data_IF_488981743765
#
_entry.id   IF_488981743765
#
_cell.length_a   1.000
_cell.length_b   1.000
_cell.length_c   1.000
_cell.angle_alpha   90.00
_cell.angle_beta   90.00
_cell.angle_gamma   90.00
#
_symmetry.space_group_name_H-M   'P 1'
#
loop_
_entity.id
_entity.type
_entity.pdbx_description
1 polymer ?
#
# COMPACT_ATOMS: atom_id res chain seq x y z
N UNK A 1 60.35 15.60 13.28
CA UNK A 1 59.51 15.08 13.83
C UNK A 1 58.83 16.04 14.34
N UNK A 2 57.60 16.65 14.13
CA UNK A 2 56.70 18.07 14.36
C UNK A 2 55.93 17.24 15.49
N UNK A 3 55.16 17.02 16.15
CA UNK A 3 54.44 17.39 17.58
C UNK A 3 54.27 18.58 18.04
N UNK A 4 53.50 19.42 17.76
CA UNK A 4 53.71 20.49 18.74
C UNK A 4 51.81 20.53 19.62
N UNK A 5 51.58 21.23 20.49
CA UNK A 5 50.92 20.67 21.15
C UNK A 5 49.55 21.22 21.52
N UNK A 6 48.09 20.36 21.21
CA UNK A 6 46.82 21.15 20.91
C UNK A 6 46.59 22.00 22.49
N UNK A 7 46.58 23.18 22.66
CA UNK A 7 46.00 24.04 23.63
C UNK A 7 44.14 23.30 23.52
N UNK A 8 44.20 23.20 24.83
CA UNK A 8 42.75 22.94 25.92
C UNK A 8 42.67 23.99 26.19
N UNK A 9 41.78 25.05 26.40
CA UNK A 9 41.71 26.06 27.20
C UNK A 9 40.80 25.33 28.26
N UNK A 10 41.15 25.76 29.73
CA UNK A 10 40.01 25.35 30.98
C UNK A 10 39.43 26.57 30.95
N UNK A 11 38.07 26.17 30.99
CA UNK A 11 36.81 27.16 31.27
C UNK A 11 36.54 26.79 32.77
N UNK A 12 36.14 28.30 33.04
CA UNK A 12 36.01 28.09 34.87
C UNK A 12 34.85 27.85 35.12
N UNK A 13 34.15 27.03 36.35
CA UNK A 13 33.11 26.44 36.29
C UNK A 13 31.92 26.97 36.57
N UNK A 14 31.87 28.75 36.37
CA UNK A 14 30.78 29.01 36.95
C UNK A 14 30.45 30.67 35.70
N UNK A 15 30.73 31.06 34.37
CA UNK A 15 30.53 31.65 33.61
C UNK A 15 29.46 30.98 33.01
N UNK A 16 28.16 32.25 32.80
CA UNK A 16 27.21 31.73 32.08
C UNK A 16 27.70 31.61 30.40
N UNK A 17 27.30 30.44 29.61
CA UNK A 17 27.37 30.86 28.54
C UNK A 17 26.78 31.16 27.17
N UNK A 18 25.41 31.94 27.84
CA UNK A 18 24.25 32.90 27.67
C UNK A 18 24.28 33.53 27.05
N UNK A 19 24.17 34.60 25.68
CA UNK A 19 23.98 35.73 25.16
C UNK A 19 22.96 35.75 26.04
N UNK A 20 23.05 37.69 26.38
CA UNK A 20 22.02 38.12 26.38
C UNK A 20 20.80 38.22 26.10
N UNK A 21 20.51 38.02 24.75
CA UNK A 21 19.05 37.99 23.81
C UNK A 21 19.19 36.48 24.41
N UNK A 22 19.70 35.50 24.27
CA UNK A 22 19.71 33.90 24.70
C UNK A 22 18.85 33.89 26.35
N UNK A 23 19.38 34.84 27.10
CA UNK A 23 19.06 35.13 28.28
C UNK A 23 17.56 35.89 28.59
N UNK A 24 17.27 36.55 27.82
CA UNK A 24 15.83 36.78 27.95
C UNK A 24 15.17 35.98 27.38
N UNK A 25 15.72 35.25 26.15
CA UNK A 25 14.63 34.11 25.75
C UNK A 25 14.44 32.84 26.98
N UNK A 26 15.78 32.60 27.76
CA UNK A 26 15.57 31.74 28.71
C UNK A 26 15.08 32.00 29.98
N UNK A 27 14.88 33.17 30.37
CA UNK A 27 13.83 33.86 31.84
C UNK A 27 12.47 33.07 31.42
N UNK A 28 11.96 34.00 29.94
CA UNK A 28 10.21 33.20 29.60
C UNK A 28 10.40 32.22 29.43
N UNK A 29 11.27 30.93 28.98
CA UNK A 29 11.47 29.32 29.35
C UNK A 29 10.66 29.03 30.59
N UNK A 30 11.65 29.34 31.21
CA UNK A 30 11.54 28.99 32.76
C UNK A 30 10.02 29.49 33.46
N UNK A 31 9.33 30.18 32.55
CA UNK A 31 8.05 30.64 33.57
C UNK A 31 6.95 30.00 32.87
N UNK A 32 7.60 28.87 31.90
CA UNK A 32 6.59 27.88 31.32
C UNK A 32 5.82 28.37 29.95
N UNK A 33 6.39 29.66 29.58
CA UNK A 33 5.54 30.05 28.37
C UNK A 33 6.25 29.91 26.66
N UNK A 34 4.66 29.25 26.47
CA UNK A 34 5.04 28.72 24.95
C UNK A 34 6.19 30.02 23.90
N UNK A 35 6.56 29.13 22.74
CA UNK A 35 7.34 30.03 21.75
C UNK A 35 6.32 31.17 21.46
N UNK A 36 5.28 31.15 21.16
CA UNK A 36 4.38 32.37 20.42
C UNK A 36 4.61 33.40 21.28
N UNK A 37 4.32 33.16 22.82
CA UNK A 37 4.35 34.11 23.93
C UNK A 37 5.69 34.66 23.95
N UNK A 38 6.90 34.01 24.03
CA UNK A 38 8.43 34.23 24.17
C UNK A 38 8.27 35.62 23.21
N UNK A 39 7.78 35.27 21.87
CA UNK A 39 7.87 35.81 20.44
C UNK A 39 7.00 37.18 20.63
N UNK A 40 6.14 36.80 21.44
CA UNK A 40 5.13 38.05 21.76
C UNK A 40 5.97 39.46 22.92
N UNK A 41 6.43 38.28 24.19
CA UNK A 41 7.15 39.08 24.88
C UNK A 41 8.11 40.10 24.72
N UNK A 42 9.02 39.85 23.96
CA UNK A 42 10.44 39.69 23.06
C UNK A 42 10.08 40.83 21.89
N UNK A 43 9.01 40.83 21.21
CA UNK A 43 8.99 41.71 20.19
C UNK A 43 9.59 41.36 19.59
N UNK A 44 9.71 39.81 19.21
CA UNK A 44 10.68 39.27 17.95
C UNK A 44 9.83 38.13 16.81
N UNK A 45 10.37 37.40 16.15
CA UNK A 45 9.40 36.41 15.47
C UNK A 45 9.68 35.22 16.32
N UNK A 46 8.15 34.17 15.80
CA UNK A 46 8.44 33.15 16.31
C UNK A 46 9.70 31.96 15.86
N UNK A 47 9.97 32.20 15.04
CA UNK A 47 11.03 31.47 14.12
C UNK A 47 12.49 31.83 14.74
N UNK A 48 12.44 33.09 15.34
CA UNK A 48 13.60 33.86 15.87
C UNK A 48 13.85 33.33 17.10
N UNK A 49 12.68 32.70 17.99
CA UNK A 49 12.76 32.06 19.29
C UNK A 49 13.22 30.28 19.02
N UNK A 50 12.64 29.68 18.17
CA UNK A 50 13.22 28.60 17.97
C UNK A 50 14.54 29.05 17.53
N UNK A 51 15.30 29.46 17.01
CA UNK A 51 16.66 29.83 16.88
C UNK A 51 17.44 30.10 17.86
N UNK A 52 17.26 30.87 18.71
CA UNK A 52 17.36 31.16 20.18
C UNK A 52 17.44 29.84 20.91
N UNK A 53 16.06 29.47 21.10
CA UNK A 53 16.23 28.22 21.93
C UNK A 53 16.95 26.82 21.47
N UNK A 54 17.41 26.63 20.37
CA UNK A 54 18.35 25.61 19.86
C UNK A 54 19.43 26.09 20.23
N UNK A 55 20.00 27.13 20.06
CA UNK A 55 21.60 27.81 20.64
C UNK A 55 21.56 27.48 22.20
N UNK A 56 20.64 27.78 22.72
CA UNK A 56 20.64 27.60 24.24
C UNK A 56 20.63 26.59 24.38
N UNK A 57 19.72 25.49 23.90
CA UNK A 57 19.86 23.90 23.99
C UNK A 57 21.16 23.04 23.93
N UNK A 58 22.33 23.56 23.07
CA UNK A 58 23.40 23.25 22.32
C UNK A 58 24.37 23.94 23.32
N UNK A 59 24.36 25.31 24.13
CA UNK A 59 25.29 25.81 24.90
C UNK A 59 24.82 25.11 25.89
N UNK A 60 23.65 24.82 26.84
CA UNK A 60 23.47 23.91 27.79
C UNK A 60 23.66 22.32 27.82
N UNK A 61 24.03 22.00 26.61
CA UNK A 61 23.87 20.36 26.40
C UNK A 61 22.75 19.72 26.77
N UNK A 62 21.72 20.12 26.51
CA UNK A 62 20.34 19.40 27.02
C UNK A 62 19.40 18.95 25.63
N UNK A 63 18.64 18.48 26.34
CA UNK A 63 18.10 17.91 24.85
C UNK A 63 16.24 18.62 24.88
N UNK A 64 16.04 19.02 26.41
CA UNK A 64 14.47 19.43 26.48
C UNK A 64 14.20 20.89 27.14
N UNK A 65 12.92 21.59 26.92
CA UNK A 65 12.93 22.64 27.56
C UNK A 65 13.02 22.31 28.96
N UNK A 66 12.40 21.37 29.74
CA UNK A 66 11.91 20.93 31.20
C UNK A 66 13.64 20.56 31.49
N UNK A 67 14.33 20.27 31.10
CA UNK A 67 16.32 20.21 31.30
C UNK A 67 16.75 21.53 30.99
N UNK A 68 16.49 22.08 30.14
CA UNK A 68 16.95 23.38 30.25
C UNK A 68 16.33 24.33 31.34
N UNK A 69 15.37 24.45 31.90
CA UNK A 69 14.47 25.27 33.04
C UNK A 69 15.09 24.73 34.02
N UNK A 70 15.25 23.58 34.53
CA UNK A 70 15.94 22.88 35.52
C UNK A 70 16.85 23.57 35.65
N UNK A 71 17.55 22.73 34.99
CA UNK A 71 19.47 23.76 34.95
C UNK A 71 19.78 25.10 34.85
N UNK A 72 19.11 25.42 34.42
CA UNK A 72 18.86 27.52 34.61
C UNK A 72 18.46 27.65 35.69
N UNK A 73 17.54 26.86 36.95
CA UNK A 73 17.19 27.20 38.09
C UNK A 73 18.30 26.93 38.90
N UNK A 74 18.84 25.77 38.94
CA UNK A 74 19.92 24.92 39.59
C UNK A 74 21.42 25.82 39.91
N UNK A 75 21.62 26.41 38.71
CA UNK A 75 22.86 26.82 38.38
C UNK A 75 22.49 28.78 38.97
N UNK A 76 21.23 28.80 39.38
CA UNK A 76 20.84 29.80 39.59
C UNK A 76 21.27 31.74 38.64
N UNK A 77 21.34 31.06 37.45
CA UNK A 77 21.19 31.66 36.06
C UNK A 77 20.25 32.40 36.40
N UNK A 78 18.61 31.96 36.69
CA UNK A 78 17.66 32.52 36.09
C UNK A 78 16.79 32.52 37.82
N UNK A 79 16.54 33.47 38.25
CA UNK A 79 15.47 33.79 39.33
C UNK A 79 13.87 33.98 38.97
N UNK A 80 13.29 32.86 39.43
CA UNK A 80 11.25 33.96 39.38
C UNK A 80 11.20 35.08 39.86
N UNK A 81 10.32 35.71 39.89
CA UNK A 81 9.80 36.91 40.75
C UNK A 81 8.48 36.37 41.29
N UNK A 82 8.97 35.80 42.76
CA UNK A 82 7.88 35.27 43.27
C UNK A 82 7.77 34.81 44.89
N UNK A 83 9.21 34.32 45.15
CA UNK A 83 9.37 33.76 46.01
C UNK A 83 10.17 34.56 47.14
N UNK A 84 9.57 35.77 47.74
CA UNK A 84 10.33 36.65 48.87
C UNK A 84 9.88 35.21 50.25
N UNK A 85 11.14 34.94 50.68
CA UNK A 85 10.73 34.31 51.37
C UNK A 85 11.47 35.40 52.96
N UNK A 86 11.01 36.17 53.59
CA UNK A 86 11.64 36.47 55.02
C UNK A 86 12.55 35.80 55.51
N UNK A 87 13.99 36.23 55.29
CA UNK A 87 14.94 35.95 56.10
C UNK A 87 15.13 37.03 57.69
N UNK A 88 13.90 37.06 58.35
CA UNK A 88 14.22 37.98 59.30
C UNK A 88 13.42 36.94 60.59
N UNK A 89 13.95 35.72 60.94
CA UNK A 89 13.76 35.54 62.35
C UNK A 89 15.13 35.03 63.33
N UNK A 90 15.20 36.33 64.38
CA UNK A 90 15.78 35.92 65.44
C UNK A 90 16.86 35.02 65.35
N UNK A 91 18.29 34.88 65.78
CA UNK A 91 19.23 34.42 66.80
C UNK A 91 18.55 34.28 67.95
N UNK A 92 18.52 32.74 68.33
CA UNK A 92 19.20 32.44 69.94
C UNK A 92 19.34 31.26 69.91
N UNK A 93 20.26 31.56 69.98
CA UNK A 93 21.43 30.52 70.53
C UNK A 93 20.61 29.21 71.25
N UNK A 94 20.94 28.25 70.93
CA UNK A 94 20.99 26.54 71.64
C UNK A 94 21.86 26.11 70.87
N UNK A 95 23.06 25.99 71.65
CA UNK A 95 24.36 24.99 71.81
C UNK A 95 24.05 23.72 72.35
N UNK A 96 24.24 22.68 70.90
CA UNK A 96 23.44 21.43 71.33
C UNK A 96 24.99 20.69 70.39
N UNK A 97 26.27 20.30 71.16
CA UNK A 97 26.97 19.78 71.01
C UNK A 97 26.54 18.57 69.85
N UNK A 98 27.17 18.14 68.73
CA UNK A 98 27.02 17.47 67.76
C UNK A 98 27.74 16.19 68.21
N UNK A 99 27.20 15.13 67.88
CA UNK A 99 27.66 13.53 68.07
C UNK A 99 29.33 13.40 67.23
N UNK A 100 29.52 12.55 67.54
CA UNK A 100 31.01 12.26 67.06
C UNK A 100 30.37 11.21 66.09
N UNK A 101 30.46 11.62 64.58
CA UNK A 101 30.40 11.02 63.11
C UNK A 101 31.53 10.13 63.46
N UNK A 102 30.87 8.86 63.63
CA UNK A 102 31.74 7.60 63.57
C UNK A 102 31.84 6.89 61.38
N UNK A 103 33.19 6.66 61.52
CA UNK A 103 33.79 6.65 60.06
C UNK A 103 32.99 5.55 59.44
N UNK A 104 32.16 5.86 57.93
CA UNK A 104 31.34 4.52 57.22
C UNK A 104 32.66 3.64 56.97
N UNK A 105 32.35 2.79 57.09
CA UNK A 105 32.93 1.32 57.37
C UNK A 105 32.96 1.18 55.58
N UNK A 106 34.21 0.80 54.89
CA UNK A 106 34.44 0.23 53.83
C UNK A 106 33.46 -0.68 52.96
N UNK A 107 32.92 -0.43 51.83
CA UNK A 107 32.26 -1.34 51.03
C UNK A 107 34.05 -2.37 50.79
N UNK A 108 33.10 -3.57 50.69
CA UNK A 108 33.95 -4.78 49.86
C UNK A 108 34.60 -4.41 48.79
N UNK A 109 35.59 -5.17 48.41
CA UNK A 109 36.57 -4.35 46.59
C UNK A 109 35.99 -5.26 45.91
N UNK A 110 35.56 -6.59 45.98
CA UNK A 110 34.94 -7.41 45.06
C UNK A 110 33.69 -8.50 45.39
N UNK A 111 33.29 -8.09 44.00
CA UNK A 111 31.43 -8.76 44.06
C UNK A 111 31.71 -10.28 44.84
N UNK A 112 30.46 -10.73 45.15
CA UNK A 112 30.22 -12.01 45.73
C UNK A 112 30.29 -13.17 44.43
N UNK A 113 30.39 -14.07 44.27
CA UNK A 113 30.21 -15.40 43.24
C UNK A 113 28.96 -15.06 42.75
N UNK A 114 27.74 -15.22 43.97
CA UNK A 114 26.46 -15.03 43.24
C UNK A 114 25.47 -13.98 42.84
N UNK A 115 26.45 -12.60 43.12
CA UNK A 115 26.26 -11.59 42.44
C UNK A 115 27.21 -11.36 40.75
N UNK A 116 28.18 -12.23 40.65
CA UNK A 116 28.31 -12.35 39.44
C UNK A 116 27.68 -13.35 38.67
N UNK A 117 26.88 -14.53 39.10
CA UNK A 117 25.94 -15.53 38.37
C UNK A 117 24.97 -14.46 38.07
N UNK A 118 24.34 -14.01 38.91
CA UNK A 118 23.20 -13.01 38.46
C UNK A 118 23.38 -11.58 37.77
N UNK A 119 24.69 -10.95 37.32
CA UNK A 119 25.15 -10.23 36.39
C UNK A 119 24.95 -11.09 35.09
N UNK A 120 25.91 -12.51 35.35
CA UNK A 120 26.02 -13.26 33.96
C UNK A 120 24.46 -13.75 33.45
N UNK A 121 23.36 -14.37 34.25
CA UNK A 121 21.92 -14.28 34.29
C UNK A 121 21.33 -13.15 33.47
N UNK A 122 21.59 -12.14 34.13
CA UNK A 122 20.76 -10.67 33.55
C UNK A 122 21.34 -10.44 32.31
N UNK A 123 22.75 -10.10 31.83
CA UNK A 123 23.02 -10.46 30.54
C UNK A 123 22.86 -10.94 29.48
N UNK A 124 22.65 -12.72 30.26
CA UNK A 124 21.91 -13.65 29.20
C UNK A 124 20.45 -13.14 29.20
N UNK A 125 19.72 -12.86 29.77
CA UNK A 125 18.73 -12.81 29.68
C UNK A 125 17.73 -11.37 28.80
N UNK A 126 19.00 -10.16 29.21
CA UNK A 126 19.14 -9.13 28.18
C UNK A 126 19.91 -9.76 26.93
N UNK A 127 20.65 -10.30 26.13
CA UNK A 127 20.94 -10.96 25.20
C UNK A 127 19.75 -11.91 24.51
N UNK A 128 19.29 -12.16 25.03
CA UNK A 128 17.90 -13.05 24.68
C UNK A 128 16.88 -12.63 24.50
N UNK A 129 16.78 -11.51 25.13
CA UNK A 129 15.91 -10.15 25.32
C UNK A 129 16.14 -9.40 23.83
N UNK A 130 17.07 -9.26 23.17
CA UNK A 130 17.72 -8.47 22.40
C UNK A 130 17.62 -9.54 21.37
N UNK A 131 18.07 -10.91 20.81
CA UNK A 131 18.77 -11.40 19.58
C UNK A 131 17.34 -12.19 19.14
N UNK A 132 16.26 -12.78 20.37
CA UNK A 132 15.21 -13.36 19.86
C UNK A 132 14.24 -12.85 18.75
N UNK A 133 14.03 -11.46 19.15
CA UNK A 133 13.08 -10.42 17.95
C UNK A 133 14.20 -10.78 16.24
N UNK A 134 15.16 -11.10 16.69
CA UNK A 134 16.03 -10.63 15.48
C UNK A 134 15.92 -12.04 14.26
N UNK A 135 16.12 -12.71 15.03
CA UNK A 135 15.81 -14.71 14.97
C UNK A 135 14.86 -15.11 14.85
N UNK A 136 13.62 -14.79 15.68
CA UNK A 136 12.23 -14.69 14.69
C UNK A 136 12.39 -13.96 13.49
N UNK A 137 12.54 -14.85 12.32
CA UNK A 137 12.36 -13.93 11.09
C UNK A 137 11.04 -13.11 11.00
N UNK A 138 11.15 -12.37 10.53
CA UNK A 138 10.03 -11.52 9.69
C UNK A 138 9.79 -12.71 8.77
N UNK A 139 8.70 -13.81 9.22
CA UNK A 139 7.73 -14.21 7.68
C UNK A 139 7.42 -13.15 7.10
N UNK A 140 8.13 -12.64 6.09
CA UNK A 140 7.43 -11.66 4.92
C UNK A 140 5.75 -12.63 4.74
N UNK A 141 4.53 -12.03 5.18
CA UNK A 141 3.75 -12.56 4.91
C UNK A 141 3.76 -13.26 3.66
N UNK A 142 3.52 -14.74 3.33
CA UNK A 142 3.91 -15.21 2.21
C UNK A 142 2.25 -14.31 1.28
N UNK A 143 2.31 -13.57 0.10
CA UNK A 143 1.36 -13.27 -0.63
C UNK A 143 0.33 -14.44 -0.99
N UNK A 144 -0.81 -14.84 -0.72
CA UNK A 144 -1.48 -15.43 -1.05
C UNK A 144 -1.84 -14.98 -2.51
N UNK A 145 -1.84 -15.24 -3.96
CA UNK A 145 -2.05 -15.09 -5.19
C UNK A 145 -3.35 -15.55 -5.64
N UNK A 146 -4.17 -16.15 -4.90
CA UNK A 146 -5.11 -16.76 -5.21
C UNK A 146 -6.44 -16.68 -4.46
N UNK A 147 -6.02 -16.55 -2.85
CA UNK A 147 -7.10 -16.08 -2.49
C UNK A 147 -6.77 -14.76 -1.09
N UNK A 148 -7.52 -13.68 -1.07
CA UNK A 148 -7.46 -12.68 0.24
C UNK A 148 -8.44 -13.37 1.47
N UNK A 149 -8.80 -14.12 1.61
CA UNK A 149 -9.64 -14.82 3.18
C UNK A 149 -9.18 -14.84 3.88
N UNK A 150 -9.39 -15.00 5.13
CA UNK A 150 -8.96 -14.81 6.50
C UNK A 150 -8.12 -13.71 6.60
N UNK A 151 -7.91 -12.78 5.72
CA UNK A 151 -6.52 -11.63 5.60
C UNK A 151 -7.71 -10.42 6.26
N UNK A 152 -8.29 -10.46 7.21
CA UNK A 152 -9.12 -9.68 7.60
C UNK A 152 -8.51 -8.37 8.93
N UNK A 153 -8.18 -7.30 8.69
CA UNK A 153 -7.28 -6.73 9.76
C UNK A 153 -8.25 -5.17 10.18
N UNK A 154 -8.45 -5.18 11.41
CA UNK A 154 -9.62 -4.24 11.79
C UNK A 154 -8.68 -2.77 11.10
N UNK A 155 -9.46 -2.20 10.25
CA UNK A 155 -9.22 -1.11 9.87
C UNK A 155 -10.72 -0.89 9.10
N UNK A 156 -11.58 0.83 9.50
CA UNK A 156 -12.08 0.83 8.20
C UNK A 156 -11.93 1.69 7.01
N UNK A 157 -12.12 1.51 5.88
CA UNK A 157 -11.80 1.69 4.30
C UNK A 157 -12.62 2.62 4.34
N UNK A 158 -12.46 4.25 4.78
CA UNK A 158 -13.32 5.26 4.53
C UNK A 158 -13.21 5.17 3.13
N UNK A 159 -14.43 4.79 2.43
CA UNK A 159 -14.32 5.24 1.14
C UNK A 159 -14.41 7.27 1.32
N UNK A 160 -13.26 7.71 0.52
CA UNK A 160 -13.13 9.10 0.57
C UNK A 160 -13.90 9.52 -0.67
N UNK A 161 -15.69 9.76 -0.48
CA UNK A 161 -16.51 10.67 -1.68
C UNK A 161 -15.02 11.66 -2.20
N UNK A 162 -14.89 11.69 -2.99
CA UNK A 162 -14.02 12.75 -3.75
C UNK A 162 -14.80 13.19 -4.69
N UNK A 163 -15.45 14.50 -4.88
CA UNK A 163 -15.84 15.36 -5.87
C UNK A 163 -16.14 14.45 -7.26
N UNK A 164 -15.42 13.63 -7.74
CA UNK A 164 -15.28 12.58 -9.46
C UNK A 164 -15.83 11.82 -8.95
N UNK A 165 -16.09 11.45 -7.96
CA UNK A 165 -16.55 9.31 -7.75
C UNK A 165 -17.99 9.49 -7.65
N UNK A 166 -18.94 8.87 -8.14
CA UNK A 166 -20.35 8.81 -8.08
C UNK A 166 -20.75 7.33 -7.51
N UNK A 167 -21.58 7.12 -6.33
CA UNK A 167 -21.83 6.03 -5.71
C UNK A 167 -22.80 5.56 -6.25
N UNK A 168 -22.59 4.39 -6.94
CA UNK A 168 -24.25 4.11 -7.54
C UNK A 168 -24.67 2.52 -6.96
N UNK A 169 -25.99 1.71 -7.35
CA UNK A 169 -26.54 0.45 -7.03
C UNK A 169 -25.05 -0.16 -6.65
N UNK A 170 -25.18 -0.77 -5.08
CA UNK A 170 -24.14 -1.88 -4.97
C UNK A 170 -24.20 -2.93 -6.26
N UNK A 171 -23.39 -3.93 -6.12
CA UNK A 171 -23.44 -5.35 -6.17
C UNK A 171 -24.23 -6.12 -5.34
N UNK A 172 -24.67 -7.30 -6.15
CA UNK A 172 -25.63 -7.78 -4.88
C UNK A 172 -24.59 -8.77 -4.34
N UNK A 173 -23.64 -9.24 -4.43
CA UNK A 173 -23.09 -9.82 -3.78
C UNK A 173 -21.30 -9.62 -3.31
N UNK A 174 -20.26 -8.96 -2.14
CA UNK A 174 -19.07 -8.76 -2.27
C UNK A 174 -18.79 -9.62 -2.73
N UNK A 175 -17.18 -9.08 -3.84
CA UNK A 175 -16.55 -9.88 -4.37
C UNK A 175 -15.19 -9.19 -4.68
N UNK A 176 -14.42 -10.63 -4.47
CA UNK A 176 -13.10 -10.14 -5.43
C UNK A 176 -12.31 -10.90 -6.46
N UNK A 177 -11.34 -10.80 -7.19
CA UNK A 177 -10.79 -11.69 -8.11
C UNK A 177 -11.93 -12.12 -9.07
N UNK A 178 -12.68 -11.13 -9.47
CA UNK A 178 -14.31 -11.24 -10.49
C UNK A 178 -13.74 -11.10 -11.76
N UNK A 179 -14.05 -11.71 -12.87
CA UNK A 179 -14.13 -10.93 -14.10
C UNK A 179 -15.16 -10.04 -14.71
N UNK A 180 -14.91 -8.85 -15.37
CA UNK A 180 -16.01 -8.01 -15.91
C UNK A 180 -15.63 -7.59 -17.21
N UNK A 181 -17.14 -8.08 -17.68
CA UNK A 181 -16.85 -7.72 -19.28
C UNK A 181 -18.07 -6.68 -19.63
N UNK A 182 -18.14 -5.61 -20.83
CA UNK A 182 -18.88 -4.84 -21.53
C UNK A 182 -19.68 -5.16 -22.73
N UNK A 183 -20.71 -5.77 -22.69
CA UNK A 183 -21.95 -5.98 -23.78
C UNK A 183 -23.26 -4.94 -23.95
N UNK A 184 -22.91 -3.46 -25.39
CA UNK A 184 -23.84 -2.45 -25.47
C UNK A 184 -23.53 -1.71 -24.37
N UNK A 185 -24.46 -1.96 -23.44
CA UNK A 185 -25.12 -0.79 -22.42
C UNK A 185 -25.23 -1.68 -21.33
N UNK A 186 -24.95 -3.03 -21.00
CA UNK A 186 -24.37 -3.65 -19.47
C UNK A 186 -23.20 -4.15 -19.41
N UNK A 187 -23.80 -4.33 -18.43
CA UNK A 187 -21.63 -4.28 -17.19
C UNK A 187 -22.10 -5.92 -16.60
N UNK A 188 -21.20 -6.89 -17.19
CA UNK A 188 -21.57 -8.32 -16.21
C UNK A 188 -20.29 -8.32 -15.26
N UNK A 189 -20.39 -9.02 -14.01
CA UNK A 189 -19.61 -9.39 -13.44
C UNK A 189 -19.92 -10.76 -13.31
N UNK A 190 -18.96 -11.48 -13.17
CA UNK A 190 -18.39 -13.00 -13.07
C UNK A 190 -17.88 -13.61 -12.56
N UNK A 191 -18.09 -14.76 -11.54
CA UNK A 191 -17.58 -15.50 -10.65
C UNK A 191 -16.74 -14.55 -9.72
N UNK A 192 -15.58 -14.87 -9.39
CA UNK A 192 -14.28 -14.47 -7.90
C UNK A 192 -14.94 -14.95 -6.74
N UNK A 193 -14.46 -14.59 -5.91
CA UNK A 193 -14.33 -15.06 -3.98
C UNK A 193 -15.16 -14.06 -3.11
N UNK A 194 -16.06 -14.78 -2.22
CA UNK A 194 -16.77 -14.19 -1.82
C UNK A 194 -15.97 -13.88 -0.04
N UNK A 195 -16.64 -13.47 0.70
CA UNK A 195 -15.87 -13.11 2.07
C UNK A 195 -15.92 -13.78 2.74
N UNK A 196 -16.38 -15.19 2.49
CA UNK A 196 -16.42 -16.77 3.45
C UNK A 196 -14.81 -17.19 2.50
N UNK A 197 -13.82 -17.03 1.42
CA UNK A 197 -13.11 -17.47 0.71
C UNK A 197 -14.22 -18.63 -0.25
N UNK A 198 -15.37 -18.97 -0.29
CA UNK A 198 -16.06 -19.71 -1.10
C UNK A 198 -15.97 -18.88 -3.09
N UNK A 199 -15.58 -19.80 -3.28
CA UNK A 199 -15.52 -19.61 -5.24
C UNK A 199 -16.91 -19.42 -5.33
N UNK A 200 -17.24 -18.45 -6.34
CA UNK A 200 -18.42 -17.88 -6.87
C UNK A 200 -18.75 -18.74 -8.21
N UNK A 201 -20.00 -18.72 -8.33
CA UNK A 201 -20.20 -19.15 -9.73
C UNK A 201 -20.84 -17.84 -10.63
N UNK A 202 -21.53 -17.04 -9.66
CA UNK A 202 -22.80 -15.99 -9.79
C UNK A 202 -22.19 -15.13 -11.02
N UNK A 203 -23.27 -14.65 -11.89
CA UNK A 203 -23.06 -13.71 -12.74
C UNK A 203 -24.61 -12.73 -12.55
N UNK A 204 -24.00 -11.53 -12.52
CA UNK A 204 -24.59 -10.21 -12.29
C UNK A 204 -24.90 -9.65 -13.64
N UNK A 205 -25.83 -9.02 -14.05
CA UNK A 205 -25.73 -8.09 -14.82
C UNK A 205 -26.17 -6.54 -14.23
N UNK A 206 -25.28 -5.56 -14.14
CA UNK A 206 -25.89 -3.96 -14.26
C UNK A 206 -26.25 -3.37 -15.38
N UNK A 207 -27.64 -3.05 -15.66
CA UNK A 207 -27.99 -2.13 -16.88
C UNK A 207 -27.85 -0.74 -16.71
N UNK A 208 -26.46 -0.39 -17.41
CA UNK A 208 -26.73 1.55 -16.95
C UNK A 208 -27.54 2.57 -17.15
N UNK A 209 -28.20 2.32 -17.91
CA UNK A 209 -29.50 3.42 -17.93
C UNK A 209 -30.54 2.87 -16.79
N UNK A 210 -30.50 1.92 -16.91
CA UNK A 210 -32.12 1.72 -15.74
C UNK A 210 -30.87 1.89 -14.44
N UNK A 211 -29.65 1.61 -13.70
CA UNK A 211 -29.52 1.56 -12.95
C UNK A 211 -29.58 0.55 -11.71
N UNK A 212 -30.09 -0.62 -11.73
CA UNK A 212 -30.27 -1.89 -11.61
C UNK A 212 -29.39 -3.34 -12.04
N UNK A 213 -29.10 -4.01 -10.64
CA UNK A 213 -28.40 -5.11 -11.33
C UNK A 213 -29.40 -6.19 -11.12
N UNK A 214 -28.63 -7.24 -11.74
CA UNK A 214 -29.59 -8.69 -12.32
C UNK A 214 -29.21 -9.92 -12.35
N UNK A 215 -29.60 -11.16 -11.73
CA UNK A 215 -28.82 -11.95 -11.59
C UNK A 215 -28.97 -12.70 -12.86
N UNK A 216 -27.86 -13.83 -13.78
CA UNK A 216 -27.79 -13.96 -15.20
C UNK A 216 -27.64 -15.86 -14.81
N UNK A 217 -27.92 -16.39 -15.55
CA UNK A 217 -27.61 -17.78 -15.67
C UNK A 217 -25.87 -17.55 -15.13
N UNK A 218 -25.66 -18.75 -14.31
CA UNK A 218 -24.11 -19.03 -13.18
C UNK A 218 -23.31 -19.27 -14.30
N UNK A 219 -21.89 -19.19 -14.05
CA UNK A 219 -20.95 -20.06 -14.51
C UNK A 219 -21.27 -21.59 -14.88
N UNK A 220 -20.69 -22.50 -15.53
CA UNK A 220 -20.73 -23.76 -15.44
C UNK A 220 -20.42 -24.46 -13.99
N UNK A 221 -19.24 -23.77 -13.32
CA UNK A 221 -18.72 -24.19 -12.63
C UNK A 221 -18.18 -22.80 -11.84
N UNK A 222 -18.09 -23.01 -10.47
CA UNK A 222 -17.32 -21.67 -9.68
C UNK A 222 -16.17 -21.57 -9.96
N UNK A 223 -15.65 -20.17 -10.36
CA UNK A 223 -14.20 -20.00 -10.74
C UNK A 223 -13.88 -18.47 -10.17
N UNK A 224 -12.49 -18.36 -9.78
CA UNK A 224 -12.01 -16.92 -9.11
C UNK A 224 -10.51 -16.62 -10.03
N UNK A 225 -10.15 -15.72 -10.37
CA UNK A 225 -8.89 -15.17 -11.10
C UNK A 225 -9.11 -15.51 -12.18
N UNK A 226 -10.08 -15.40 -13.08
CA UNK A 226 -11.07 -15.66 -14.65
C UNK A 226 -10.57 -13.82 -15.17
N UNK A 227 -10.28 -14.45 -16.15
CA UNK A 227 -10.36 -12.63 -16.89
C UNK A 227 -11.46 -12.86 -18.23
N UNK A 228 -12.30 -11.64 -18.62
CA UNK A 228 -13.30 -11.74 -19.41
C UNK A 228 -13.32 -10.61 -20.45
N UNK A 229 -13.81 -10.46 -21.86
CA UNK A 229 -14.01 -9.46 -22.48
C UNK A 229 -14.88 -10.00 -23.44
N UNK A 230 -16.05 -8.67 -23.54
CA UNK A 230 -17.35 -8.55 -24.51
C UNK A 230 -16.68 -8.23 -25.95
N UNK A 231 -16.97 -9.70 -26.65
CA UNK A 231 -17.31 -9.29 -28.22
C UNK A 231 -18.39 -9.80 -28.89
N UNK A 232 -18.53 -8.80 -29.91
CA UNK A 232 -19.81 -9.49 -31.25
C UNK A 232 -21.15 -9.83 -29.88
N UNK A 233 -21.56 -9.47 -28.88
CA UNK A 233 -22.56 -9.88 -28.00
C UNK A 233 -22.17 -10.90 -27.16
N UNK A 234 -21.51 -11.41 -27.56
CA UNK A 234 -20.46 -12.57 -26.70
C UNK A 234 -19.15 -12.24 -25.25
N UNK A 235 -19.67 -13.13 -24.56
CA UNK A 235 -18.63 -12.55 -23.35
C UNK A 235 -17.97 -13.73 -23.09
N UNK A 236 -16.48 -13.95 -23.63
CA UNK A 236 -15.26 -14.94 -23.42
C UNK A 236 -14.95 -14.88 -22.15
N UNK A 237 -15.20 -15.62 -21.60
CA UNK A 237 -14.41 -15.96 -19.82
C UNK A 237 -13.19 -17.06 -20.28
N UNK A 238 -11.61 -16.77 -19.77
CA UNK A 238 -10.85 -17.44 -19.72
C UNK A 238 -10.11 -17.81 -18.13
N UNK A 239 -9.65 -18.76 -18.34
CA UNK A 239 -8.72 -19.74 -17.17
C UNK A 239 -9.79 -19.75 -15.63
N UNK A 240 -8.97 -18.94 -14.59
CA UNK A 240 -9.67 -18.94 -13.41
C UNK A 240 -8.91 -20.47 -12.67
N UNK A 241 -9.23 -20.26 -11.49
CA UNK A 241 -8.75 -20.99 -10.57
C UNK A 241 -10.55 -21.73 -9.98
N UNK A 242 -10.40 -23.02 -9.29
CA UNK A 242 -11.81 -23.90 -9.32
C UNK A 242 -11.02 -24.98 -7.77
N UNK A 243 -12.35 -24.97 -7.24
CA UNK A 243 -11.89 -26.48 -6.10
C UNK A 243 -12.18 -27.68 -6.69
N UNK A 244 -11.34 -28.29 -6.76
CA UNK A 244 -11.78 -29.55 -7.17
C UNK A 244 -12.22 -30.62 -5.89
N UNK A 245 -13.49 -30.89 -6.02
CA UNK A 245 -14.59 -31.86 -5.23
C UNK A 245 -13.64 -32.92 -4.63
N UNK A 246 -12.56 -33.71 -5.87
CA UNK A 246 -12.18 -34.63 -5.43
C UNK A 246 -11.23 -34.90 -4.56
N UNK A 247 -10.15 -33.99 -4.52
CA UNK A 247 -9.22 -33.99 -4.25
C UNK A 247 -8.84 -32.78 -3.17
N UNK A 248 -10.35 -31.71 -2.87
CA UNK A 248 -10.41 -30.38 -2.16
C UNK A 248 -8.99 -29.79 -2.00
N UNK A 249 -8.62 -29.62 -3.62
CA UNK A 249 -7.31 -28.90 -3.49
C UNK A 249 -7.81 -27.76 -5.01
N UNK A 250 -7.15 -26.66 -4.78
CA UNK A 250 -7.19 -25.40 -5.53
C UNK A 250 -6.54 -25.89 -7.09
N UNK A 251 -7.93 -25.89 -8.25
CA UNK A 251 -6.88 -26.16 -9.51
C UNK A 251 -6.94 -25.43 -10.73
N UNK A 252 -6.26 -24.97 -11.64
CA UNK A 252 -6.51 -24.21 -12.48
C UNK A 252 -6.94 -24.47 -13.51
N UNK A 253 -7.92 -23.78 -14.27
CA UNK A 253 -9.03 -23.90 -15.75
C UNK A 253 -8.23 -23.77 -16.74
N UNK A 254 -8.18 -24.90 -17.99
CA UNK A 254 -7.89 -24.01 -19.29
C UNK A 254 -8.74 -23.96 -20.36
N UNK A 255 -10.23 -24.09 -19.11
CA UNK A 255 -11.22 -23.80 -20.53
C UNK A 255 -11.69 -22.48 -20.76
N UNK A 256 -12.17 -22.36 -21.92
CA UNK A 256 -12.73 -21.05 -22.94
C UNK A 256 -13.66 -20.72 -22.70
N UNK A 257 -14.92 -20.15 -21.89
CA UNK A 257 -16.42 -19.92 -21.55
C UNK A 257 -16.46 -18.87 -22.84
N UNK A 258 -17.48 -19.78 -23.07
CA UNK A 258 -18.09 -18.71 -24.06
C UNK A 258 -20.17 -18.13 -23.61
N UNK A 259 -20.15 -16.70 -23.29
CA UNK A 259 -21.95 -16.78 -22.68
C UNK A 259 -22.65 -16.05 -24.45
N UNK A 260 -23.30 -16.84 -24.91
CA UNK A 260 -23.98 -15.74 -25.88
C UNK A 260 -25.53 -14.74 -25.29
N UNK A 261 -25.30 -13.41 -24.99
CA UNK A 261 -26.41 -12.69 -24.60
C UNK A 261 -27.78 -12.64 -25.32
N UNK A 262 -27.70 -13.44 -26.52
CA UNK A 262 -29.00 -13.48 -27.44
C UNK A 262 -29.85 -15.05 -26.63
N UNK A 263 -28.88 -16.14 -26.78
CA UNK A 263 -29.37 -17.75 -26.05
C UNK A 263 -29.49 -17.17 -24.45
N UNK A 264 -28.95 -16.79 -24.04
CA UNK A 264 -28.79 -16.14 -22.40
C UNK A 264 -28.25 -17.53 -21.60
N UNK A 265 -26.93 -18.23 -22.20
CA UNK A 265 -26.38 -19.38 -22.10
C UNK A 265 -24.74 -19.54 -22.09
N UNK A 266 -24.72 -19.79 -21.20
CA UNK A 266 -22.82 -20.58 -21.42
C UNK A 266 -22.96 -22.06 -22.21
N UNK A 267 -21.32 -21.60 -22.79
CA UNK A 267 -20.66 -22.99 -23.47
C UNK A 267 -19.53 -23.09 -23.47
N UNK A 268 -18.95 -23.98 -23.37
CA UNK A 268 -17.47 -24.59 -23.28
C UNK A 268 -17.02 -24.23 -24.39
N UNK A 269 -16.02 -23.36 -24.92
CA UNK A 269 -16.06 -23.40 -26.82
C UNK A 269 -14.50 -24.20 -27.04
N UNK A 270 -13.98 -24.29 -25.98
CA UNK A 270 -12.66 -25.17 -26.02
C UNK A 270 -11.72 -24.82 -24.93
N UNK A 271 -10.33 -25.31 -25.13
CA UNK A 271 -9.66 -24.87 -24.23
C UNK A 271 -8.30 -23.73 -24.91
N UNK A 272 -8.04 -23.19 -23.60
CA UNK A 272 -6.57 -22.24 -23.55
C UNK A 272 -5.69 -22.94 -23.74
N UNK A 273 -4.27 -22.12 -24.63
CA UNK A 273 -2.95 -22.89 -24.85
C UNK A 273 -2.69 -24.10 -23.60
N UNK A 274 -2.69 -22.95 -22.35
CA UNK A 274 -2.43 -23.92 -20.82
C UNK A 274 -3.29 -23.68 -20.02
N UNK A 275 -3.42 -24.29 -18.86
CA UNK A 275 -4.14 -23.57 -17.23
C UNK A 275 -3.46 -22.80 -16.63
N UNK A 276 -4.31 -21.62 -16.49
CA UNK A 276 -3.61 -20.32 -16.08
C UNK A 276 -4.73 -19.88 -15.01
N UNK A 277 -4.71 -18.99 -14.43
CA UNK A 277 -4.76 -17.36 -13.63
C UNK A 277 -4.45 -16.04 -13.87
N UNK A 278 -4.84 -15.38 -13.92
CA UNK A 278 -4.56 -13.71 -13.61
C UNK A 278 -3.76 -13.63 -15.25
N UNK A 279 -3.81 -13.92 -16.26
CA UNK A 279 -3.77 -13.39 -17.39
C UNK A 279 -4.68 -12.20 -17.83
N UNK A 280 -4.20 -10.89 -18.67
CA UNK A 280 -4.94 -10.00 -19.46
C UNK A 280 -5.90 -11.23 -20.62
N UNK A 281 -7.04 -10.80 -21.06
CA UNK A 281 -7.72 -11.19 -21.52
C UNK A 281 -8.17 -9.62 -22.39
N UNK A 282 -8.40 -9.26 -23.40
CA UNK A 282 -9.20 -8.02 -24.24
C UNK A 282 -9.32 -8.51 -25.66
N UNK A 283 -9.74 -7.43 -25.95
CA UNK A 283 -10.22 -7.61 -27.44
C UNK A 283 -10.13 -6.36 -28.44
N UNK A 284 -10.19 -6.65 -29.84
CA UNK A 284 -10.17 -5.65 -30.63
C UNK A 284 -11.75 -5.62 -31.68
N UNK A 285 -11.56 -5.43 -32.89
CA UNK A 285 -13.04 -5.42 -33.31
C UNK A 285 -13.23 -7.14 -33.96
N UNK A 286 -12.40 -7.66 -33.70
CA UNK A 286 -12.42 -9.39 -34.52
C UNK A 286 -12.23 -10.32 -33.54
N UNK A 287 -11.11 -9.98 -32.48
CA UNK A 287 -10.19 -10.97 -32.09
C UNK A 287 -10.42 -11.01 -30.75
N UNK A 288 -9.66 -11.52 -30.06
CA UNK A 288 -9.49 -11.94 -28.36
C UNK A 288 -8.15 -12.15 -28.49
N UNK A 289 -8.01 -11.35 -27.45
CA UNK A 289 -5.86 -11.83 -26.91
C UNK A 289 -5.74 -11.87 -25.91
N UNK A 290 -5.00 -13.16 -25.23
CA UNK A 290 -5.06 -13.70 -23.87
C UNK A 290 -3.33 -13.25 -23.90
N UNK A 291 -3.14 -12.67 -22.65
CA UNK A 291 -1.63 -12.33 -21.88
C UNK A 291 -1.29 -12.56 -20.92
N UNK A 292 -0.48 -13.32 -20.72
CA UNK A 292 0.50 -13.54 -19.99
C UNK A 292 -0.39 -14.44 -18.37
N UNK A 293 0.05 -14.28 -17.19
CA UNK A 293 -0.85 -14.72 -16.32
C UNK A 293 -0.01 -16.19 -15.86
N UNK A 294 -0.30 -16.77 -14.95
CA UNK A 294 0.51 -17.97 -14.36
C UNK A 294 -0.29 -19.38 -14.22
N UNK A 295 0.35 -20.59 -14.37
CA UNK A 295 0.39 -22.08 -14.56
C UNK A 295 0.29 -22.63 -13.26
N UNK A 296 0.60 -22.48 -11.92
CA UNK A 296 1.00 -22.50 -10.81
C UNK A 296 2.34 -22.72 -10.91
N UNK A 297 3.18 -22.66 -11.66
CA UNK A 297 4.64 -23.07 -11.52
C UNK A 297 5.28 -22.05 -11.80
N UNK A 298 5.22 -21.43 -12.96
CA UNK A 298 5.52 -19.75 -14.05
C UNK A 298 4.82 -19.24 -14.56
N UNK A 299 5.28 -17.86 -14.56
CA UNK A 299 4.72 -16.80 -15.08
C UNK A 299 4.62 -16.21 -16.95
N UNK A 300 3.90 -16.34 -17.13
CA UNK A 300 4.06 -16.54 -18.93
C UNK A 300 4.08 -15.21 -19.11
N UNK A 301 5.08 -15.21 -20.79
CA UNK A 301 5.17 -14.01 -21.34
C UNK A 301 4.19 -13.94 -22.74
N UNK A 302 3.58 -15.22 -23.20
CA UNK A 302 2.96 -15.20 -24.53
C UNK A 302 1.92 -14.17 -24.83
N UNK A 303 1.47 -13.78 -25.62
CA UNK A 303 0.60 -13.43 -26.24
C UNK A 303 0.02 -14.26 -27.25
N UNK A 304 -1.60 -14.51 -27.11
CA UNK A 304 -1.86 -15.68 -27.91
C UNK A 304 -3.41 -14.50 -28.20
N UNK A 305 -3.47 -15.10 -29.60
CA UNK A 305 -5.01 -14.22 -30.18
C UNK A 305 -5.64 -15.46 -30.58
N UNK A 306 -7.17 -14.93 -30.76
CA UNK A 306 -8.50 -16.12 -31.04
C UNK A 306 -9.03 -15.29 -31.57
N UNK A 307 -9.46 -15.77 -33.24
CA UNK A 307 -10.71 -14.78 -34.39
C UNK A 307 -11.94 -16.11 -33.93
N UNK A 308 -12.92 -15.66 -32.78
CA UNK A 308 -14.25 -16.33 -33.28
C UNK A 308 -14.99 -16.22 -33.98
N UNK A 309 -15.42 -17.23 -34.82
CA UNK A 309 -15.86 -17.29 -36.28
C UNK A 309 -17.33 -18.00 -35.80
N UNK A 310 -18.38 -17.03 -36.75
CA UNK A 310 -20.15 -17.43 -36.53
C UNK A 310 -20.25 -18.99 -36.53
N UNK A 311 -19.47 -20.06 -36.82
CA UNK A 311 -19.64 -21.31 -36.86
C UNK A 311 -18.93 -22.35 -35.74
N UNK A 312 -18.05 -21.39 -34.75
CA UNK A 312 -17.76 -21.94 -33.08
C UNK A 312 -18.25 -22.84 -32.35
N UNK A 313 -19.99 -23.44 -32.76
CA UNK A 313 -20.29 -23.86 -32.43
C UNK A 313 -19.86 -25.65 -32.37
N UNK A 314 -19.02 -26.27 -33.43
CA UNK A 314 -18.37 -27.24 -33.71
C UNK A 314 -16.99 -27.41 -33.91
N UNK A 315 -16.34 -26.01 -34.02
CA UNK A 315 -14.41 -26.15 -33.97
C UNK A 315 -13.60 -26.32 -33.06
N UNK A 316 -12.66 -26.75 -33.08
CA UNK A 316 -11.72 -26.50 -32.05
C UNK A 316 -10.88 -25.16 -31.68
N UNK A 317 -11.39 -24.28 -30.51
CA UNK A 317 -10.62 -23.41 -30.76
C UNK A 317 -9.04 -22.91 -31.06
N UNK A 318 -8.70 -22.24 -31.85
CA UNK A 318 -7.54 -22.44 -32.67
C UNK A 318 -6.88 -21.15 -31.89
N UNK A 319 -6.06 -21.30 -31.40
CA UNK A 319 -4.84 -20.20 -30.62
C UNK A 319 -3.69 -19.66 -31.75
N UNK A 320 -3.66 -18.79 -31.83
CA UNK A 320 -2.58 -18.23 -32.87
C UNK A 320 -1.37 -17.25 -31.34
N UNK A 321 -0.37 -17.83 -31.35
CA UNK A 321 1.26 -16.97 -30.63
C UNK A 321 1.47 -15.68 -31.89
N UNK A 322 1.38 -14.75 -31.14
CA UNK A 322 1.01 -13.32 -31.96
C UNK A 322 2.61 -12.95 -31.40
N UNK A 323 3.11 -12.83 -30.37
CA UNK A 323 3.79 -12.08 -29.45
C UNK A 323 4.47 -12.67 -28.49
N UNK A 324 5.41 -11.87 -27.47
CA UNK A 324 5.56 -12.28 -26.28
C UNK A 324 5.81 -10.69 -25.29
N UNK A 325 5.48 -10.50 -24.26
CA UNK A 325 5.73 -9.45 -23.69
C UNK A 325 7.45 -9.61 -23.26
N UNK A 326 7.94 -8.50 -23.08
CA UNK A 326 9.45 -8.88 -22.31
C UNK A 326 9.60 -9.36 -21.77
N UNK A 327 8.98 -9.31 -20.25
CA UNK A 327 9.03 -10.18 -18.96
C UNK A 327 7.68 -10.77 -18.88
N UNK A 328 7.67 -12.14 -18.40
CA UNK A 328 6.49 -13.09 -18.64
C UNK A 328 5.93 -12.50 -16.98
N UNK A 329 4.66 -11.87 -16.85
CA UNK A 329 3.98 -11.38 -15.26
C UNK A 329 2.68 -12.32 -15.58
N UNK A 330 2.18 -11.95 -13.97
CA UNK A 330 0.68 -12.26 -13.81
C UNK A 330 -0.21 -11.45 -13.20
N UNK A 331 -1.36 -10.98 -13.22
CA UNK A 331 -1.76 -9.99 -13.09
C UNK A 331 -1.80 -8.40 -12.98
N UNK A 332 -1.44 -8.85 -14.33
CA UNK A 332 -1.23 -7.49 -15.53
C UNK A 332 -2.62 -7.16 -16.09
N UNK A 333 -2.35 -5.66 -16.44
CA UNK A 333 -3.94 -5.01 -16.71
C UNK A 333 -3.06 -5.41 -18.65
N UNK A 334 -4.23 -5.49 -19.16
CA UNK A 334 -4.06 -5.20 -20.36
C UNK A 334 -5.09 -4.16 -21.64
N UNK A 335 -4.77 -3.82 -22.32
CA UNK A 335 -6.21 -3.24 -22.85
C UNK A 335 -5.45 -2.50 -24.40
N UNK A 336 -6.83 -2.71 -25.29
CA UNK A 336 -6.61 -2.81 -26.97
C UNK A 336 -6.96 -0.91 -26.82
N UNK A 337 -6.42 -0.08 -27.68
CA UNK A 337 -6.42 1.11 -27.94
C UNK A 337 -5.78 1.70 -29.68
N UNK A 338 -6.83 1.99 -30.57
CA UNK A 338 -6.32 2.48 -31.83
C UNK A 338 -5.20 1.30 -32.39
N UNK A 339 -5.76 0.46 -32.35
CA UNK A 339 -4.81 -1.20 -33.20
C UNK A 339 -3.15 -1.63 -32.29
N UNK A 340 -3.01 -0.97 -31.13
CA UNK A 340 -1.73 -1.23 -30.30
C UNK A 340 -2.29 -1.77 -28.81
N UNK A 341 -1.75 -2.68 -28.44
CA UNK A 341 -1.64 -3.64 -26.83
C UNK A 341 -1.11 -2.74 -26.15
N UNK A 342 -1.54 -2.63 -24.87
CA UNK A 342 -1.12 -1.66 -24.02
C UNK A 342 -0.79 -2.93 -22.70
N UNK A 343 0.24 -3.19 -21.81
CA UNK A 343 0.48 -4.15 -21.15
C UNK A 343 1.11 -2.92 -20.36
N UNK A 344 0.53 -3.18 -18.40
CA UNK A 344 0.82 -2.22 -18.14
C UNK A 344 0.78 -2.92 -16.59
N UNK A 345 1.94 -2.89 -15.81
CA UNK A 345 2.17 -3.62 -14.45
C UNK A 345 2.04 -5.13 -14.17
N UNK A 346 1.49 -5.50 -12.89
CA UNK A 346 1.79 -7.09 -12.30
C UNK A 346 2.57 -7.28 -11.78
N UNK A 347 2.74 -8.57 -12.11
CA UNK A 347 3.65 -9.58 -10.47
C UNK A 347 4.15 -10.24 -11.52
N UNK A 348 5.63 -10.49 -11.44
CA UNK A 348 6.34 -11.15 -12.43
C UNK A 348 7.08 -12.42 -11.38
N UNK A 349 6.64 -13.10 -10.99
CA UNK A 349 6.75 -14.31 -10.12
C UNK A 349 7.48 -13.67 -8.65
N UNK A 350 8.12 -12.35 -8.52
CA UNK A 350 8.50 -12.35 -7.26
C UNK A 350 8.23 -10.99 -6.47
N UNK A 351 7.80 -10.15 -7.76
CA UNK A 351 7.25 -9.00 -7.35
C UNK A 351 6.48 -7.91 -7.65
N UNK A 352 5.53 -7.34 -7.44
CA UNK A 352 4.60 -6.03 -8.46
C UNK A 352 5.26 -5.60 -9.22
N UNK A 353 5.65 -5.21 -10.28
CA UNK A 353 6.13 -4.13 -11.39
C UNK A 353 5.36 -2.62 -11.58
N UNK A 354 5.86 -1.87 -11.90
CA UNK A 354 5.21 -0.79 -12.40
C UNK A 354 5.57 -0.80 -14.38
N UNK A 355 6.43 -1.77 -14.94
CA UNK A 355 6.78 -1.24 -16.47
C UNK A 355 5.86 -1.56 -17.09
N UNK A 356 5.44 -0.55 -18.29
CA UNK A 356 4.40 -0.16 -19.45
C UNK A 356 5.22 -0.18 -20.49
N UNK A 357 4.13 -1.53 -21.44
CA UNK A 357 5.08 -1.92 -22.61
C UNK A 357 3.41 -1.60 -23.60
N UNK A 358 3.85 -1.18 -25.07
CA UNK A 358 3.39 -1.32 -25.90
C UNK A 358 3.59 -2.32 -27.28
N UNK A 359 2.50 -2.99 -27.35
CA UNK A 359 3.00 -3.92 -28.72
C UNK A 359 1.93 -3.10 -29.78
N UNK A 360 2.30 -2.99 -31.26
CA UNK A 360 1.75 -2.73 -32.53
C UNK A 360 1.91 -4.23 -33.04
N UNK A 361 0.16 -4.35 -32.79
CA UNK A 361 -0.78 -5.23 -33.68
C UNK A 361 -0.04 -5.56 -35.01
N UNK A 362 0.62 -4.73 -35.66
CA UNK A 362 0.32 -4.78 -37.31
C UNK A 362 1.83 -5.07 -37.42
N UNK A 363 3.04 -4.12 -37.07
CA UNK A 363 4.48 -4.26 -36.97
C UNK A 363 4.98 -5.79 -36.11
N UNK A 364 4.49 -5.50 -35.21
CA UNK A 364 4.55 -6.88 -34.10
C UNK A 364 5.83 -6.39 -33.24
N UNK A 365 5.87 -5.02 -33.21
CA UNK A 365 7.04 -4.17 -33.00
C UNK A 365 6.53 -3.83 -31.08
N UNK A 366 7.76 -3.94 -29.95
CA UNK A 366 7.07 -3.59 -29.04
C UNK A 366 8.31 -1.78 -28.95
N UNK A 367 7.61 -1.29 -28.36
CA UNK A 367 7.66 0.38 -27.33
C UNK A 367 8.00 0.02 -26.21
N UNK A 368 9.09 0.21 -25.22
CA UNK A 368 8.89 0.76 -23.89
C UNK A 368 8.13 2.14 -23.57
N UNK A 369 7.54 2.31 -22.93
CA UNK A 369 6.31 3.12 -22.15
C UNK A 369 7.25 3.96 -20.97
N UNK A 370 6.68 4.98 -20.22
CA UNK A 370 7.21 5.49 -18.75
C UNK A 370 6.35 4.47 -18.29
N UNK A 371 7.78 3.66 -16.89
CA UNK A 371 6.43 2.60 -16.18
C UNK A 371 5.90 3.94 -15.18
N UNK A 372 4.57 2.73 -14.68
CA UNK A 372 3.73 3.37 -13.48
C UNK A 372 4.80 4.10 -12.13
N UNK A 373 4.13 5.22 -11.57
CA UNK A 373 5.23 5.93 -10.71
C UNK A 373 4.76 4.45 -9.14
N UNK A 374 4.07 4.00 -9.20
CA UNK A 374 3.82 2.84 -7.70
C UNK A 374 3.43 1.49 -8.67
N UNK A 375 4.23 0.60 -8.20
CA UNK A 375 4.29 -0.85 -9.13
C UNK A 375 3.13 -1.72 -8.71
N UNK A 376 2.03 -2.00 -9.73
CA UNK A 376 0.79 -2.92 -8.98
C UNK A 376 0.76 -3.83 -9.62
N UNK A 377 0.08 -5.04 -9.25
CA UNK A 377 -0.58 -6.51 -9.25
C UNK A 377 -1.94 -6.19 -8.96
N UNK A 378 -2.44 -7.13 -9.79
CA UNK A 378 -3.97 -7.10 -10.31
C UNK A 378 -4.89 -5.78 -10.24
N UNK A 379 -4.53 -4.68 -11.04
CA UNK A 379 -4.66 -3.70 -11.44
C UNK A 379 -5.70 -4.16 -12.41
N UNK A 380 -6.60 -3.21 -12.73
CA UNK A 380 -7.68 -3.42 -13.62
C UNK A 380 -6.81 -2.43 -14.94
N UNK A 381 -6.96 -2.31 -16.08
CA UNK A 381 -6.41 -1.40 -17.19
C UNK A 381 -8.14 -1.32 -18.05
N UNK A 382 -7.71 -0.17 -17.98
CA UNK A 382 -8.85 0.16 -19.26
C UNK A 382 -8.83 1.28 -20.36
N UNK A 383 -8.86 1.10 -21.51
CA UNK A 383 -8.81 2.36 -22.50
C UNK A 383 -10.25 2.96 -22.71
N UNK A 384 -10.34 4.69 -22.47
CA UNK A 384 -11.29 4.76 -23.46
C UNK A 384 -10.78 5.59 -24.61
N UNK A 385 -11.54 5.71 -25.52
CA UNK A 385 -10.94 6.17 -27.11
C UNK A 385 -10.08 7.46 -26.92
N UNK A 386 -9.85 7.84 -25.89
CA UNK A 386 -8.38 8.83 -25.79
C UNK A 386 -7.44 8.57 -25.07
N UNK A 387 -7.65 7.54 -24.11
CA UNK A 387 -6.59 7.28 -22.44
C UNK A 387 -6.91 6.16 -21.91
N UNK A 388 -5.85 5.67 -21.26
CA UNK A 388 -5.55 4.43 -20.77
C UNK A 388 -5.47 4.48 -19.10
N UNK A 389 -6.24 4.24 -18.55
CA UNK A 389 -6.36 4.26 -17.03
C UNK A 389 -5.67 2.57 -16.30
N UNK A 390 -5.31 2.71 -15.33
CA UNK A 390 -4.64 1.77 -14.49
C UNK A 390 -4.83 2.12 -13.09
N UNK A 391 -5.72 1.06 -13.14
CA UNK A 391 -6.74 1.07 -11.90
C UNK A 391 -6.93 -0.07 -10.45
N UNK A 392 -6.75 0.92 -8.97
CA UNK A 392 -6.37 -0.23 -8.21
C UNK A 392 -4.75 -0.84 -8.26
N UNK A 393 -5.21 -2.16 -7.81
CA UNK A 393 -3.82 -3.09 -7.40
C UNK A 393 -3.82 -2.69 -6.22
N UNK A 394 -2.04 -3.32 -6.02
CA UNK A 394 -1.00 -3.06 -4.77
C UNK A 394 -1.54 -4.49 -3.87
N UNK A 395 -0.68 -5.71 -4.04
CA UNK A 395 -0.67 -6.26 -2.94
C UNK A 395 0.41 -6.04 -1.58
N UNK A 396 1.30 -4.72 -1.83
CA UNK A 396 2.22 -4.87 -1.12
C UNK A 396 2.70 -3.60 -0.84
N UNK A 397 2.29 -2.41 -1.54
CA UNK A 397 1.77 -1.13 -1.64
C UNK A 397 0.47 -0.72 -1.66
N UNK A 398 0.37 0.33 -0.27
CA UNK A 398 -0.96 0.91 -0.27
C UNK A 398 -0.81 2.05 -1.92
N UNK A 399 -1.62 1.95 -2.24
CA UNK A 399 -2.23 2.78 -3.72
C UNK A 399 -3.75 4.09 -3.30
N UNK A 400 -3.09 5.12 -3.17
CA UNK A 400 -4.27 6.61 -2.87
C UNK A 400 -4.00 6.85 -4.25
N UNK A 401 -3.66 6.71 -5.31
CA UNK A 401 -3.88 7.25 -6.94
C UNK A 401 -3.77 6.26 -7.64
N UNK A 402 -4.69 6.24 -8.79
CA UNK A 402 -4.98 5.93 -10.01
C UNK A 402 -4.39 6.55 -11.30
N UNK A 403 -3.31 5.90 -12.13
CA UNK A 403 -2.54 6.72 -12.92
C UNK A 403 -3.75 6.61 -14.74
N UNK A 404 -3.27 7.48 -15.34
CA UNK A 404 -4.40 7.71 -16.60
C UNK A 404 -2.86 8.12 -17.66
N UNK A 405 -2.79 7.04 -18.78
CA UNK A 405 -1.82 7.08 -19.88
C UNK A 405 -2.28 8.21 -20.70
N UNK A 406 -1.60 9.46 -21.09
CA UNK A 406 -2.35 9.86 -22.86
C UNK A 406 -1.25 9.64 -23.52
N UNK A 407 -1.85 8.51 -24.71
CA UNK A 407 -0.91 7.86 -25.85
C UNK A 407 -0.35 9.14 -26.68
N UNK A 408 -1.21 10.24 -27.14
CA UNK A 408 -0.58 11.73 -27.46
C UNK A 408 0.67 11.85 -27.55
N UNK A 409 0.22 12.68 -26.06
CA UNK A 409 1.60 13.41 -24.93
C UNK A 409 2.94 11.86 -24.65
N UNK A 410 2.75 11.08 -24.39
CA UNK A 410 3.11 9.76 -24.06
C UNK A 410 3.26 9.55 -22.58
N UNK A 411 2.95 10.05 -21.54
CA UNK A 411 2.47 10.44 -20.25
C UNK A 411 1.70 9.95 -19.07
N UNK A 412 2.21 9.51 -18.13
CA UNK A 412 0.90 9.16 -17.33
C UNK A 412 0.68 10.33 -16.35
N UNK A 413 -0.22 10.51 -15.78
CA UNK A 413 -1.18 11.29 -14.91
C UNK A 413 -1.66 10.97 -13.82
N UNK A 414 -1.18 11.30 -12.71
CA UNK A 414 -1.87 10.56 -11.53
C UNK A 414 -3.52 11.47 -11.05
N UNK A 415 -4.25 10.82 -10.74
CA UNK A 415 -5.74 11.05 -10.26
C UNK A 415 -6.28 10.16 -8.65
N UNK A 416 -6.66 10.90 -8.29
CA UNK A 416 -7.42 10.01 -6.71
C UNK A 416 -8.04 8.98 -6.47
N UNK A 417 -7.42 8.34 -6.15
CA UNK A 417 -8.28 6.82 -6.08
C UNK A 417 -9.35 6.87 -4.94
N UNK A 418 -10.49 6.74 -5.23
CA UNK A 418 -11.77 7.07 -4.21
C UNK A 418 -11.97 5.84 -2.69
N UNK A 419 -11.03 5.20 -2.83
CA UNK A 419 -10.33 3.72 -1.92
C UNK A 419 -9.12 3.71 -1.71
N UNK A 420 -8.20 4.12 -0.86
CA UNK A 420 -6.98 4.16 -0.32
C UNK A 420 -6.77 2.98 0.48
N UNK A 421 -5.71 2.21 -0.19
CA UNK A 421 -5.10 1.49 0.45
C UNK A 421 -4.43 0.32 -0.81
N UNK A 422 -4.93 -0.87 -0.02
CA UNK A 422 -4.74 -2.55 -1.06
C UNK A 422 -6.11 -1.80 -2.12
N UNK A 423 -6.06 -2.17 -3.21
CA UNK A 423 -7.69 -2.37 -3.45
C UNK A 423 -7.64 -3.66 -5.27
N UNK A 424 -7.29 -4.45 -4.60
CA UNK A 424 -6.69 -5.43 -5.43
C UNK A 424 -7.89 -5.91 -6.11
N UNK A 425 -7.88 -6.77 -7.34
CA UNK A 425 -8.84 -7.65 -8.03
C UNK A 425 -9.51 -7.15 -8.30
N UNK A 426 -10.25 -6.07 -8.56
CA UNK A 426 -11.35 -5.29 -8.77
C UNK A 426 -11.76 -5.32 -10.32
N UNK A 427 -12.83 -5.09 -10.79
CA UNK A 427 -13.55 -5.31 -12.14
C UNK A 427 -13.49 -3.67 -12.38
N UNK A 428 -12.83 -3.70 -13.86
CA UNK A 428 -13.51 -2.02 -14.09
C UNK A 428 -14.05 -1.72 -15.81
N UNK A 429 -14.49 -0.90 -16.09
CA UNK A 429 -15.01 -0.76 -17.55
C UNK A 429 -14.99 0.52 -17.67
N UNK A 430 -14.80 1.10 -18.96
CA UNK A 430 -15.15 2.25 -19.52
C UNK A 430 -16.02 2.29 -20.39
N UNK A 431 -17.03 3.10 -19.92
CA UNK A 431 -18.58 3.13 -21.09
C UNK A 431 -19.08 4.68 -21.25
N UNK A 432 -19.37 5.20 -21.95
CA UNK A 432 -19.82 6.59 -22.65
C UNK A 432 -18.76 7.61 -21.89
N UNK A 433 -17.51 7.60 -22.04
CA UNK A 433 -16.59 8.61 -21.24
C UNK A 433 -16.28 8.13 -19.65
N UNK A 434 -17.54 7.29 -18.97
CA UNK A 434 -17.01 7.50 -17.52
C UNK A 434 -16.50 5.89 -17.10
N UNK A 435 -15.92 5.74 -15.86
CA UNK A 435 -15.17 4.78 -15.51
C UNK A 435 -15.81 4.03 -14.42
N UNK A 436 -16.58 2.63 -14.59
CA UNK A 436 -17.22 1.98 -13.82
C UNK A 436 -15.78 1.51 -13.00
N UNK A 437 -16.25 1.06 -11.80
CA UNK A 437 -14.99 0.53 -10.45
C UNK A 437 -15.83 -0.15 -9.86
N UNK A 438 -15.76 -1.61 -9.52
CA UNK A 438 -16.51 -2.79 -9.03
C UNK A 438 -15.30 -3.67 -7.94
N UNK A 439 -16.35 -3.38 -7.33
CA UNK A 439 -15.86 -4.77 -6.11
C UNK A 439 -14.53 -4.95 -5.40
N UNK A 440 -13.53 -5.68 -5.82
CA UNK A 440 -12.24 -6.02 -5.48
C UNK A 440 -12.28 -6.53 -4.01
N UNK A 441 -11.21 -6.00 -3.45
CA UNK A 441 -10.84 -6.72 -2.11
C UNK A 441 -9.78 -4.93 -1.70
N UNK A 442 -10.23 -4.92 -0.26
CA UNK A 442 -9.63 -3.57 0.37
C UNK A 442 -9.58 -3.76 1.60
N UNK A 443 -8.88 -5.08 2.47
CA UNK A 443 -8.85 -5.41 3.52
C UNK A 443 -10.00 -6.27 3.94
N UNK A 444 -11.29 -5.87 3.41
CA UNK A 444 -12.94 -6.53 3.25
C UNK A 444 -12.92 -6.53 1.85
N UNK A 445 -13.95 -7.50 1.38
CA UNK A 445 -14.68 -7.85 -0.14
C UNK A 445 -15.73 -6.82 -0.01
N UNK A 446 -15.53 -5.91 -1.14
CA UNK A 446 -16.04 -4.95 -1.44
C UNK A 446 -17.58 -5.43 -2.64
N UNK A 447 -18.59 -4.44 -2.08
CA UNK A 447 -19.78 -4.73 -3.28
C UNK A 447 -19.86 -3.34 -4.22
N UNK A 448 -18.93 -2.50 -3.90
CA UNK A 448 -18.82 -1.05 -4.69
C UNK A 448 -19.16 -0.96 -5.58
N UNK A 449 -20.04 -0.03 -6.05
CA UNK A 449 -20.04 0.41 -7.36
C UNK A 449 -19.70 1.81 -7.69
N UNK A 450 -18.82 2.30 -8.62
CA UNK A 450 -18.69 3.71 -8.24
C UNK A 450 -18.48 4.37 -10.07
N UNK A 451 -18.65 5.20 -10.17
CA UNK A 451 -19.36 6.14 -11.71
C UNK A 451 -18.00 7.04 -11.64
#
# INVERSE_FOLDING_TARGET
MAANESTILSAEPNENPLSEREMDVARLLVTGASNTEIARGLTISPQTVKVHLRNVFEKLQVSSRTEASTLLLQRGWVVLPGLESDTTATLNTVETALPLVEPLTPLPAQPRNWQLIYLLAAILVCMVAFFVPTFIGRSQPKIDLLTDADSAILGRTVVEMIPRWEALAPMLTPRSRQSTALIGNSIYIMGGESTEGELLADVERYQIKVGVWQSMPPLPRPLSNTSAVGLNQHIYVAGGSYMDETTATRQLSDQLLVYSATDQAWRTLGNLPYPLVGAALTSNADSIYLIGGWDGETTHDEIWRYTPTPDDSTASVAWARVGRIPQGRSFLGATVLKGKLYVVGGFDGQREVGNADVFDLSSSEWQKLPDLSTPRGGLSLVADDVAIYALGGGWTSAIDTHERYDPDIGLWSNFASPIRGEWRNMGAVAVDGSLHLLGGWSGEYLDTHLR
#
